data_IF_358353287871
#
_entry.id   IF_358353287871
#
_cell.length_a   1.000
_cell.length_b   1.000
_cell.length_c   1.000
_cell.angle_alpha   90.00
_cell.angle_beta   90.00
_cell.angle_gamma   90.00
#
_symmetry.space_group_name_H-M   'P 1'
#
loop_
_entity.id
_entity.type
_entity.pdbx_description
1 polymer ?
#
# COMPACT_ATOMS: atom_id res chain seq x y z
N UNK A 1 -2.48 -0.14 6.72
CA UNK A 1 -1.67 -1.21 7.56
C UNK A 1 -1.79 -2.54 6.84
N UNK A 2 -0.74 -3.14 7.58
CA UNK A 2 -0.58 -4.76 6.98
C UNK A 2 -1.41 -5.43 7.31
N UNK A 3 -2.32 -5.24 7.83
CA UNK A 3 -3.94 -6.25 7.72
C UNK A 3 -4.66 -5.77 6.09
N UNK A 4 -4.61 -4.53 5.96
CA UNK A 4 -5.10 -4.04 4.82
C UNK A 4 -4.60 -4.27 3.85
N UNK A 5 -3.26 -4.27 3.80
CA UNK A 5 -2.27 -5.25 3.04
C UNK A 5 -2.48 -6.41 2.46
N UNK A 6 -2.67 -7.44 3.61
CA UNK A 6 -2.87 -8.90 3.52
C UNK A 6 -4.42 -9.03 2.81
N UNK A 7 -5.10 -8.00 2.46
CA UNK A 7 -6.52 -8.50 2.07
C UNK A 7 -6.69 -7.74 1.08
N UNK A 8 -5.49 -7.27 0.23
CA UNK A 8 -5.92 -6.47 -1.43
C UNK A 8 -5.93 -7.60 -2.49
N UNK A 9 -6.80 -7.60 -3.11
CA UNK A 9 -7.44 -8.07 -4.42
C UNK A 9 -6.87 -7.55 -5.09
N UNK A 10 -6.40 -8.36 -6.53
CA UNK A 10 -6.13 -7.26 -8.13
C UNK A 10 -6.80 -6.26 -8.32
N UNK A 11 -8.09 -6.73 -8.11
CA UNK A 11 -9.31 -5.89 -8.50
C UNK A 11 -9.24 -4.22 -8.16
N UNK A 12 -8.97 -4.79 -6.45
CA UNK A 12 -8.41 -3.44 -5.93
C UNK A 12 -7.53 -2.62 -6.20
N UNK A 13 -6.64 -2.70 -7.47
CA UNK A 13 -6.08 -1.63 -8.36
C UNK A 13 -6.54 -1.15 -9.31
N UNK A 14 -6.53 0.16 -9.25
CA UNK A 14 -7.32 1.01 -10.13
C UNK A 14 -5.79 1.90 -10.83
N UNK A 15 -5.32 1.32 -11.78
CA UNK A 15 -4.10 1.82 -12.49
C UNK A 15 -4.72 2.97 -13.64
N UNK A 16 -5.70 2.99 -13.69
CA UNK A 16 -6.31 4.04 -14.77
C UNK A 16 -6.38 5.64 -13.72
N UNK A 17 -6.66 5.25 -13.00
CA UNK A 17 -6.95 6.49 -11.58
C UNK A 17 -5.65 6.43 -10.45
N UNK A 18 -4.19 5.59 -10.84
CA UNK A 18 -3.16 5.55 -9.99
C UNK A 18 -3.68 5.46 -8.88
N UNK A 19 -4.99 4.59 -8.42
CA UNK A 19 -5.73 4.50 -6.86
C UNK A 19 -5.45 3.02 -7.13
N UNK A 20 -5.27 2.91 -5.39
CA UNK A 20 -5.80 1.72 -4.17
C UNK A 20 -7.00 1.33 -3.62
N UNK A 21 -7.68 0.70 -3.95
CA UNK A 21 -9.04 0.67 -3.18
C UNK A 21 -8.95 0.04 -1.54
N UNK A 22 -9.06 0.04 -0.32
CA UNK A 22 -8.55 -0.41 0.68
C UNK A 22 -10.01 -0.46 0.99
N UNK A 23 -10.64 -2.00 1.00
CA UNK A 23 -11.81 -2.62 2.00
C UNK A 23 -12.16 -2.39 3.30
N UNK A 24 -12.96 -2.11 3.83
CA UNK A 24 -13.18 -2.32 5.15
C UNK A 24 -11.88 -2.28 6.26
N UNK A 25 -11.18 -1.15 6.17
CA UNK A 25 -10.27 0.10 6.49
C UNK A 25 -10.93 -0.34 8.06
N UNK A 26 -10.12 0.20 9.03
CA UNK A 26 -10.06 0.56 10.46
C UNK A 26 -11.73 1.53 10.03
N UNK A 27 -12.82 0.82 10.78
CA UNK A 27 -13.79 1.16 11.14
C UNK A 27 -14.80 0.68 10.05
N UNK A 28 -14.40 -0.48 9.19
CA UNK A 28 -15.16 -0.65 7.80
C UNK A 28 -15.88 0.05 7.13
N UNK A 29 -14.80 1.71 7.27
CA UNK A 29 -15.17 2.10 5.88
C UNK A 29 -14.07 1.96 4.69
N UNK A 30 -14.40 2.10 3.66
CA UNK A 30 -13.40 2.03 2.16
C UNK A 30 -13.16 3.04 2.18
N UNK A 31 -11.75 3.05 1.70
CA UNK A 31 -10.70 4.33 1.01
C UNK A 31 -9.86 4.26 -0.01
N UNK A 32 -9.51 4.86 -0.35
CA UNK A 32 -8.57 4.89 -1.75
C UNK A 32 -7.24 5.71 -1.41
N UNK A 33 -6.41 4.73 -1.53
CA UNK A 33 -4.95 5.01 -1.43
C UNK A 33 -4.15 5.26 -2.59
N UNK A 34 -2.99 6.06 -2.49
CA UNK A 34 -2.31 6.41 -3.92
C UNK A 34 -1.29 5.08 -4.03
N UNK A 35 -1.04 5.14 -5.69
CA UNK A 35 -0.50 4.27 -6.43
C UNK A 35 0.25 4.59 -7.24
N UNK A 36 1.75 4.40 -6.66
CA UNK A 36 2.87 5.14 -7.17
C UNK A 36 3.01 4.61 -8.38
N UNK A 37 3.91 5.31 -9.56
CA UNK A 37 4.19 4.51 -10.93
C UNK A 37 5.26 3.37 -10.49
N UNK A 38 5.85 3.43 -9.52
CA UNK A 38 6.93 2.56 -9.13
C UNK A 38 6.60 0.95 -8.60
N UNK A 39 5.40 1.71 -7.68
CA UNK A 39 4.92 0.17 -7.17
C UNK A 39 3.90 -0.21 -8.16
N UNK A 40 3.34 0.44 -9.03
CA UNK A 40 2.30 -0.52 -10.53
C UNK A 40 3.26 -1.38 -10.91
N UNK A 41 4.79 -0.35 -11.21
CA UNK A 41 5.44 -1.27 -11.96
C UNK A 41 6.03 -2.72 -11.47
N UNK A 42 6.45 -2.61 -9.95
CA UNK A 42 6.82 -3.81 -9.11
C UNK A 42 5.02 -4.70 -9.12
N UNK A 43 3.86 -4.26 -8.72
CA UNK A 43 2.97 -5.23 -8.94
C UNK A 43 2.75 -5.42 -10.03
N UNK A 44 2.91 -5.31 -11.26
CA UNK A 44 2.72 -5.80 -12.66
C UNK A 44 3.85 -7.09 -12.67
N UNK A 45 5.18 -6.51 -12.35
CA UNK A 45 6.16 -7.76 -12.03
C UNK A 45 5.69 -8.58 -11.57
N UNK A 46 5.19 -8.44 -10.33
CA UNK A 46 4.40 -10.14 -9.36
C UNK A 46 3.50 -10.61 -9.75
N UNK A 47 2.44 -9.37 -10.36
CA UNK A 47 1.37 -10.08 -10.86
C UNK A 47 1.83 -11.30 -12.06
N UNK A 48 2.63 -10.67 -13.53
CA UNK A 48 2.99 -11.90 -14.22
C UNK A 48 3.77 -13.19 -13.33
N UNK A 49 4.60 -12.51 -12.68
CA UNK A 49 5.18 -14.11 -12.22
C UNK A 49 4.44 -14.68 -11.49
N UNK A 50 3.51 -14.17 -10.43
CA UNK A 50 2.54 -15.43 -9.75
C UNK A 50 1.63 -15.86 -10.56
N UNK A 51 0.64 -15.18 -12.03
CA UNK A 51 0.26 -15.72 -12.65
C UNK A 51 0.91 -16.99 -13.79
N UNK A 52 2.12 -16.94 -13.96
CA UNK A 52 2.67 -17.72 -14.88
C UNK A 52 3.33 -18.96 -13.81
N UNK A 53 3.38 -19.08 -12.27
CA UNK A 53 3.69 -19.67 -11.78
C UNK A 53 2.17 -20.80 -11.00
N UNK A 54 1.07 -20.09 -11.08
CA UNK A 54 -0.95 -20.54 -11.32
C UNK A 54 -0.14 -20.00 -9.42
N UNK A 55 0.09 -19.40 -9.04
CA UNK A 55 -0.05 -18.99 -7.49
C UNK A 55 -1.03 -17.89 -7.04
N UNK A 56 -1.71 -17.68 -7.95
CA UNK A 56 -3.13 -16.92 -7.87
C UNK A 56 -3.83 -17.24 -8.69
N UNK A 57 -5.42 -16.57 -8.27
CA UNK A 57 -6.64 -16.93 -8.80
C UNK A 57 -7.04 -15.39 -9.72
N UNK A 58 -7.99 -15.81 -10.65
CA UNK A 58 -8.23 -14.69 -11.60
C UNK A 58 -8.94 -14.12 -10.62
N UNK A 59 -8.93 -12.89 -10.39
CA UNK A 59 -9.89 -11.37 -9.03
C UNK A 59 -9.14 -12.01 -8.12
N UNK A 60 -8.22 -13.06 -7.83
CA UNK A 60 -8.40 -13.24 -6.50
C UNK A 60 -7.53 -12.16 -5.65
N UNK A 61 -6.35 -12.78 -4.68
CA UNK A 61 -6.42 -12.18 -3.92
C UNK A 61 -4.79 -11.72 -4.11
N UNK A 62 -4.42 -10.23 -4.26
CA UNK A 62 -2.76 -9.93 -4.61
C UNK A 62 -1.71 -10.63 -4.35
N UNK A 63 -1.94 -10.70 -3.16
CA UNK A 63 -0.97 -11.72 -2.29
C UNK A 63 -1.67 -13.07 -1.59
N UNK A 64 -1.63 -13.97 -2.33
CA UNK A 64 -2.10 -15.14 -1.91
C UNK A 64 -1.24 -16.21 -0.79
N UNK A 65 -2.13 -16.72 0.05
CA UNK A 65 -1.51 -17.98 0.87
C UNK A 65 -1.09 -19.19 0.32
N UNK A 66 -0.41 -20.12 0.71
CA UNK A 66 -0.33 -21.34 0.10
C UNK A 66 -1.56 -21.82 -0.10
N UNK A 67 -2.85 -21.98 0.23
CA UNK A 67 -3.73 -21.80 -0.64
C UNK A 67 -4.13 -20.94 -1.30
N UNK A 68 -4.26 -20.52 -2.39
CA UNK A 68 -4.62 -19.60 -3.43
C UNK A 68 -6.19 -19.11 -3.40
N UNK A 69 -6.90 -19.24 -2.52
CA UNK A 69 -8.21 -19.22 -1.61
C UNK A 69 -8.25 -18.20 -0.63
N UNK A 70 -7.14 -18.42 -0.25
CA UNK A 70 -6.87 -17.53 1.52
C UNK A 70 -5.72 -16.64 0.90
N UNK A 71 -5.94 -15.59 1.59
CA UNK A 71 -4.40 -14.22 1.48
C UNK A 71 -3.66 -14.40 2.32
N UNK A 72 -2.47 -13.72 2.19
CA UNK A 72 -1.51 -14.07 2.74
C UNK A 72 -1.98 -13.94 4.56
N UNK A 73 -1.35 -14.10 5.48
CA UNK A 73 -1.20 -14.24 6.53
C UNK A 73 -0.17 -12.91 6.76
N UNK A 74 -0.99 -11.55 8.00
CA UNK A 74 0.09 -10.87 8.58
C UNK A 74 1.44 -11.07 8.95
N UNK A 75 1.83 -12.56 9.77
CA UNK A 75 2.81 -13.13 9.77
C UNK A 75 3.57 -13.11 8.97
N UNK A 76 2.72 -13.66 7.68
CA UNK A 76 3.92 -14.17 6.51
C UNK A 76 4.67 -12.87 5.67
N UNK A 77 3.99 -11.70 5.88
CA UNK A 77 4.17 -10.18 5.19
C UNK A 77 5.39 -9.48 6.60
N UNK A 78 5.13 -10.20 7.63
CA UNK A 78 5.97 -9.43 8.60
C UNK A 78 7.81 -10.55 7.99
N UNK A 79 7.36 -11.71 8.36
CA UNK A 79 8.44 -12.35 8.10
C UNK A 79 9.02 -11.90 6.39
N UNK A 80 8.62 -12.05 5.56
CA UNK A 80 8.90 -11.32 4.42
C UNK A 80 9.55 -10.19 4.54
N UNK A 81 9.13 -9.59 5.30
CA UNK A 81 9.50 -7.45 5.28
C UNK A 81 11.46 -7.88 5.80
N UNK A 82 11.15 -8.30 7.16
CA UNK A 82 12.23 -8.69 7.75
C UNK A 82 13.36 -9.72 6.85
N UNK A 83 13.15 -10.78 6.17
CA UNK A 83 14.02 -11.32 5.17
C UNK A 83 14.36 -10.16 4.19
N UNK A 84 13.81 -9.70 3.51
CA UNK A 84 14.30 -8.12 2.92
C UNK A 84 14.92 -7.34 3.30
N UNK A 85 14.46 -7.05 4.20
CA UNK A 85 15.52 -5.99 5.29
C UNK A 85 17.20 -6.93 5.72
N UNK A 86 17.05 -8.32 5.80
CA UNK A 86 18.77 -8.74 5.94
C UNK A 86 19.14 -9.32 4.88
N UNK A 87 18.43 -9.24 3.67
CA UNK A 87 18.87 -9.20 1.95
C UNK A 87 19.40 -7.31 2.14
N UNK A 88 19.20 -6.27 2.10
CA UNK A 88 19.31 -5.65 2.12
C UNK A 88 20.58 -5.26 2.84
N UNK A 89 20.98 -5.81 4.13
CA UNK A 89 21.88 -5.32 4.88
C UNK A 89 21.92 -4.58 5.89
N UNK A 90 20.43 -4.03 6.34
CA UNK A 90 19.83 -3.66 6.99
C UNK A 90 19.89 -3.84 8.58
N UNK A 91 21.38 -3.38 9.43
CA UNK A 91 21.37 -3.90 10.60
C UNK A 91 20.68 -3.35 11.95
N UNK A 92 19.28 -3.13 11.68
CA UNK A 92 18.56 -2.07 12.46
C UNK A 92 16.85 -2.78 12.27
N UNK A 93 16.68 -2.91 13.54
CA UNK A 93 14.95 -3.90 13.70
C UNK A 93 14.11 -2.69 12.60
N UNK A 94 13.46 -3.56 11.65
CA UNK A 94 12.65 -2.90 10.74
C UNK A 94 11.43 -3.85 10.95
N UNK A 95 10.39 -3.22 10.73
CA UNK A 95 8.74 -3.48 10.89
C UNK A 95 8.15 -3.41 10.05
N UNK A 96 6.76 -3.56 9.36
CA UNK A 96 5.83 -2.97 8.62
C UNK A 96 5.06 -1.76 8.89
N UNK A 97 5.32 -1.99 10.57
CA UNK A 97 4.89 -0.31 10.98
C UNK A 97 6.19 0.53 10.93
N UNK A 98 7.56 0.49 10.79
CA UNK A 98 8.54 1.21 10.62
C UNK A 98 8.30 1.50 9.26
N UNK A 99 7.91 1.09 8.09
CA UNK A 99 7.83 1.69 6.65
C UNK A 99 6.93 2.42 6.62
N UNK A 100 5.81 2.10 7.05
CA UNK A 100 4.55 3.17 7.91
C UNK A 100 5.05 4.28 8.25
N UNK A 101 5.62 4.71 9.15
CA UNK A 101 6.29 5.35 9.86
C UNK A 101 7.13 6.09 9.33
N UNK A 102 8.02 5.50 8.22
CA UNK A 102 9.33 6.26 7.55
C UNK A 102 8.54 7.08 6.41
N UNK A 103 7.48 6.68 5.66
CA UNK A 103 6.70 6.98 4.73
C UNK A 103 5.73 8.51 5.54
N UNK A 104 5.52 8.50 6.42
CA UNK A 104 5.02 9.69 6.69
C UNK A 104 5.69 10.16 7.60
N UNK A 105 7.39 9.95 7.70
CA UNK A 105 8.05 11.43 7.41
C UNK A 105 8.82 12.05 6.59
N UNK A 106 8.94 11.23 5.56
CA UNK A 106 9.33 11.42 3.95
C UNK A 106 8.82 12.45 4.19
N UNK A 107 7.17 12.35 3.77
CA UNK A 107 6.44 13.40 3.28
C UNK A 107 6.56 14.32 3.84
N UNK A 108 6.20 14.41 5.60
CA UNK A 108 6.77 15.64 6.66
C UNK A 108 8.21 16.34 5.94
N UNK A 109 8.77 15.86 6.12
CA UNK A 109 10.17 16.13 5.33
C UNK A 109 9.86 17.18 4.10
N UNK A 110 9.58 16.27 3.27
CA UNK A 110 8.78 17.02 1.87
C UNK A 110 7.78 18.29 1.99
N UNK A 111 7.69 18.37 3.40
CA UNK A 111 6.75 20.02 3.42
C UNK A 111 4.90 19.47 3.36
N UNK A 112 4.81 18.57 3.29
CA UNK A 112 3.62 17.72 2.81
C UNK A 112 2.87 18.13 4.24
N UNK A 113 1.57 19.10 3.55
CA UNK A 113 0.48 19.52 4.82
C UNK A 113 -0.20 17.96 5.68
N UNK A 114 0.15 18.38 6.94
CA UNK A 114 0.19 17.00 8.06
C UNK A 114 -1.28 16.29 7.35
N UNK A 115 -2.79 17.31 7.39
CA UNK A 115 -3.52 16.83 7.16
C UNK A 115 -3.86 15.57 5.74
N UNK A 116 -3.03 16.19 4.70
CA UNK A 116 -2.95 15.10 3.37
C UNK A 116 -2.45 13.88 4.23
N UNK A 117 -0.81 14.04 4.80
CA UNK A 117 -0.68 12.61 5.53
C UNK A 117 -1.41 11.67 6.41
N UNK A 118 -2.02 12.50 6.99
CA UNK A 118 -3.17 11.82 7.70
C UNK A 118 -4.60 10.87 6.91
N UNK A 119 -4.68 11.84 6.03
CA UNK A 119 -5.31 11.14 4.88
C UNK A 119 -5.03 9.89 4.01
N UNK A 120 -3.67 10.27 4.15
CA UNK A 120 -3.18 8.98 3.25
C UNK A 120 -3.02 7.90 4.15
N UNK A 121 -2.67 7.78 5.50
CA UNK A 121 -2.43 7.15 6.12
C UNK A 121 -3.73 6.50 6.53
N UNK A 122 -5.21 7.21 6.20
CA UNK A 122 -6.51 6.36 6.59
C UNK A 122 -6.67 6.82 7.80
N UNK A 123 -6.35 7.84 8.96
CA UNK A 123 -6.65 8.10 10.03
C UNK A 123 -8.04 8.89 9.88
N UNK A 124 -8.66 8.03 11.19
CA UNK A 124 -10.47 8.50 11.30
C UNK A 124 -10.87 9.28 11.71
N UNK A 125 -10.28 10.64 11.93
CA UNK A 125 -10.69 11.73 12.68
C UNK A 125 -11.06 13.03 12.15
N UNK A 126 -10.99 12.75 10.86
CA UNK A 126 -11.54 13.98 9.74
C UNK A 126 -12.99 13.85 9.62
N UNK A 127 -13.36 13.96 9.98
CA UNK A 127 -15.16 14.04 9.55
C UNK A 127 -15.29 15.14 8.47
N UNK A 128 -15.19 14.98 7.01
CA UNK A 128 -15.41 15.80 6.21
C UNK A 128 -15.56 15.26 5.16
N UNK A 129 -16.79 14.47 4.22
CA UNK A 129 -16.59 13.29 3.81
C UNK A 129 -17.37 13.76 2.51
N UNK A 130 -17.78 15.02 2.26
CA UNK A 130 -18.26 15.16 0.71
C UNK A 130 -17.42 16.03 -0.02
N UNK A 131 -16.72 16.92 0.25
CA UNK A 131 -15.81 18.11 0.07
C UNK A 131 -14.43 17.90 -0.44
N UNK A 132 -13.92 16.57 0.58
CA UNK A 132 -12.52 15.81 0.96
C UNK A 132 -12.47 15.16 -0.35
N UNK A 133 -13.49 13.98 -0.34
CA UNK A 133 -13.49 13.21 -1.80
C UNK A 133 -12.76 13.55 -2.86
N UNK A 134 -13.22 14.88 -3.66
CA UNK A 134 -12.79 15.40 -5.07
C UNK A 134 -11.67 15.89 -4.74
N UNK A 135 -11.01 16.89 -3.60
CA UNK A 135 -9.77 17.19 -3.38
C UNK A 135 -8.85 16.30 -2.68
N UNK A 136 -9.21 15.67 -2.37
CA UNK A 136 -8.38 13.87 -2.01
C UNK A 136 -7.96 13.73 -3.15
N UNK A 137 -8.95 13.21 -4.05
CA UNK A 137 -8.55 12.61 -5.20
C UNK A 137 -7.42 13.64 -6.42
N UNK A 138 -7.49 14.72 -6.22
CA UNK A 138 -6.60 15.78 -6.88
C UNK A 138 -4.90 15.76 -6.22
N UNK A 139 -5.28 16.13 -4.85
CA UNK A 139 -3.97 16.12 -3.91
C UNK A 139 -3.21 14.63 -3.79
N UNK A 140 -3.99 13.55 -3.82
CA UNK A 140 -3.14 12.65 -3.66
C UNK A 140 -2.96 11.89 -4.94
N UNK A 141 -2.45 12.82 -6.31
CA UNK A 141 -2.36 12.44 -7.73
C UNK A 141 -1.09 14.04 -7.50
N UNK A 142 -1.03 14.71 -6.77
CA UNK A 142 -0.07 15.85 -6.45
C UNK A 142 1.22 15.37 -5.96
N UNK A 143 1.00 14.57 -4.74
CA UNK A 143 1.87 13.90 -3.78
C UNK A 143 2.68 12.91 -4.56
N UNK A 144 4.02 13.33 -4.83
CA UNK A 144 4.75 11.98 -5.29
C UNK A 144 5.30 11.07 -4.24
N UNK A 145 5.78 10.36 -4.18
CA UNK A 145 5.53 9.29 -3.52
C UNK A 145 7.07 8.87 -3.06
N UNK A 146 7.50 9.05 -1.78
CA UNK A 146 8.69 8.63 -1.39
C UNK A 146 9.20 7.35 -1.95
N UNK A 147 8.64 6.20 -2.70
CA UNK A 147 9.19 5.07 -3.28
C UNK A 147 9.44 5.97 -4.51
N UNK A 148 8.91 6.98 -5.50
CA UNK A 148 9.53 7.25 -6.83
C UNK A 148 10.95 8.16 -6.99
N UNK A 149 11.17 8.55 -5.46
CA UNK A 149 12.05 9.92 -5.12
C UNK A 149 13.47 9.18 -4.74
N UNK A 150 13.24 7.08 -4.41
CA UNK A 150 14.71 6.81 -3.94
C UNK A 150 14.97 6.29 -5.58
N UNK A 151 16.57 6.60 -5.80
CA UNK A 151 17.31 6.15 -6.41
C UNK A 151 17.40 4.57 -6.09
N UNK A 152 17.39 4.30 -7.25
CA UNK A 152 17.25 2.54 -7.24
C UNK A 152 18.49 2.38 -7.70
#
# INVERSE_FOLDING_TARGET
RIGEVAMLKVTDIDSSRMLLRVEQGKGKKDRMAMLSPMLLSTLRQWYKHAKAHHLMLPGGWLFPGQNPLNPLGTRQLSRACQSACLDAGLNKKVSMHTLRHSFATHLLEDKVDIRIIQTLLGHSKLETTALYAQVASKLLREVVSPLDTLAL
#
